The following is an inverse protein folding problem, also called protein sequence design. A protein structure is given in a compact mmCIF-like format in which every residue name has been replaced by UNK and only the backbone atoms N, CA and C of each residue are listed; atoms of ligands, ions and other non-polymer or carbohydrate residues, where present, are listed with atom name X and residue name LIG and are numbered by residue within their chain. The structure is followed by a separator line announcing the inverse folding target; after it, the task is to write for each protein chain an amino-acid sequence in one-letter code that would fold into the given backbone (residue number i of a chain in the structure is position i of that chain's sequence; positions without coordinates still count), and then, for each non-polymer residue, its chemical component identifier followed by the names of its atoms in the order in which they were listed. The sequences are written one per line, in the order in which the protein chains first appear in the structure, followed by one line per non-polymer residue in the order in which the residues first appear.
data_IF_002095098448
#
_entry.id   IF_002095098448
#
_cell.length_a   1.000
_cell.length_b   1.000
_cell.length_c   1.000
_cell.angle_alpha   90.00
_cell.angle_beta   90.00
_cell.angle_gamma   90.00
#
_symmetry.space_group_name_H-M   'P 1'
#
loop_
_entity.id
_entity.type
_entity.pdbx_description
1 polymer ?
#
# COMPACT_ATOMS: atom_id res chain seq x y z
N UNK A 1 1.01 10.83 32.17
CA UNK A 1 0.05 9.72 31.89
C UNK A 1 0.92 9.30 30.44
N UNK A 2 1.41 7.71 30.58
CA UNK A 2 1.71 7.42 29.09
C UNK A 2 0.70 7.57 28.05
N UNK A 3 0.98 7.99 26.76
CA UNK A 3 0.97 7.84 26.12
C UNK A 3 0.13 6.80 25.34
N UNK A 4 -0.36 7.26 24.09
CA UNK A 4 -0.94 5.45 23.57
C UNK A 4 -0.64 6.10 21.57
N UNK A 5 -0.48 5.02 20.95
CA UNK A 5 0.03 5.16 19.60
C UNK A 5 -0.39 3.76 19.14
N UNK A 6 -0.91 4.12 17.74
CA UNK A 6 -1.32 2.74 16.61
C UNK A 6 0.10 2.06 16.59
N UNK A 7 -0.09 0.58 16.74
CA UNK A 7 0.82 -0.12 16.26
C UNK A 7 1.45 0.47 15.02
N UNK A 8 0.76 1.45 13.80
CA UNK A 8 1.63 1.86 12.81
C UNK A 8 2.31 2.72 12.97
N UNK A 9 1.67 3.75 14.11
CA UNK A 9 2.95 5.02 14.16
C UNK A 9 3.85 4.49 14.88
N UNK A 10 4.01 3.51 15.59
CA UNK A 10 4.93 2.71 16.45
C UNK A 10 6.08 2.05 15.22
N UNK A 11 5.25 1.54 14.54
CA UNK A 11 6.38 1.07 13.28
C UNK A 11 6.62 2.05 12.23
N UNK A 12 6.55 3.11 12.31
CA UNK A 12 7.02 4.20 11.19
C UNK A 12 8.16 4.90 12.14
N UNK A 13 7.85 4.61 13.48
CA UNK A 13 8.94 5.46 14.47
C UNK A 13 10.37 4.27 15.04
N UNK A 14 9.75 2.76 15.08
CA UNK A 14 10.48 1.98 15.23
C UNK A 14 11.35 1.84 13.93
N UNK A 15 10.78 1.83 12.46
CA UNK A 15 11.79 1.80 11.26
C UNK A 15 12.99 2.99 10.96
N UNK A 16 11.96 4.35 11.82
CA UNK A 16 13.20 5.08 11.77
C UNK A 16 14.26 5.28 12.63
N UNK A 17 14.03 4.98 14.11
CA UNK A 17 14.74 4.34 14.73
C UNK A 17 16.28 3.86 14.87
N UNK A 18 15.52 2.08 13.78
CA UNK A 18 16.36 1.31 13.56
C UNK A 18 17.00 1.68 12.79
N UNK A 19 17.30 2.63 11.69
CA UNK A 19 17.87 3.23 10.92
C UNK A 19 19.12 4.08 11.44
N UNK A 20 18.46 4.91 12.23
CA UNK A 20 19.63 5.59 13.23
C UNK A 20 20.44 4.56 14.40
N UNK A 21 20.06 3.69 15.00
CA UNK A 21 20.86 2.60 15.51
C UNK A 21 21.92 2.08 14.65
N UNK A 22 21.26 1.29 12.89
CA UNK A 22 22.00 0.82 12.55
C UNK A 22 22.91 1.38 11.55
N UNK A 23 22.75 2.04 11.46
CA UNK A 23 23.61 2.82 10.36
C UNK A 23 23.38 2.45 8.69
N UNK A 24 22.50 1.48 8.57
CA UNK A 24 22.87 0.89 7.13
C UNK A 24 21.41 0.26 6.89
N UNK A 25 20.64 -0.14 5.70
CA UNK A 25 19.76 -0.82 5.69
C UNK A 25 20.15 -2.03 4.07
N UNK A 26 19.54 -2.95 4.67
CA UNK A 26 19.43 -4.07 3.19
C UNK A 26 18.59 -3.59 2.19
N UNK A 27 18.61 -4.07 1.10
CA UNK A 27 17.38 -3.96 0.16
C UNK A 27 16.98 -4.95 0.54
N UNK A 28 15.93 -5.18 0.04
CA UNK A 28 15.00 -6.08 0.35
C UNK A 28 14.94 -6.93 -0.62
N UNK A 29 15.12 -8.65 -0.93
CA UNK A 29 14.22 -9.56 -2.18
C UNK A 29 13.10 -9.53 -2.26
N UNK A 30 12.65 -10.01 -3.43
CA UNK A 30 11.13 -10.00 -3.58
C UNK A 30 10.38 -11.24 -2.83
N UNK A 31 10.78 -12.66 -1.86
CA UNK A 31 10.58 -12.95 -0.85
C UNK A 31 10.38 -12.22 0.74
N UNK A 32 10.86 -10.95 0.79
CA UNK A 32 11.16 -10.43 1.79
C UNK A 32 12.36 -10.89 2.72
N UNK A 33 13.32 -10.87 1.64
CA UNK A 33 14.90 -11.56 2.83
C UNK A 33 15.96 -10.31 2.52
N UNK A 34 16.81 -10.49 3.58
CA UNK A 34 17.94 -9.30 3.25
C UNK A 34 18.47 -10.37 1.83
N UNK A 35 18.86 -8.90 1.29
CA UNK A 35 20.09 -9.00 0.25
C UNK A 35 20.79 -8.34 0.47
N UNK A 36 22.30 -9.91 1.12
CA UNK A 36 23.54 -9.64 1.61
C UNK A 36 24.55 -8.64 1.20
N UNK A 37 24.26 -9.22 -0.49
CA UNK A 37 25.29 -7.86 -1.28
C UNK A 37 24.65 -6.59 -1.46
N UNK A 38 23.92 -6.58 -1.37
CA UNK A 38 23.02 -4.57 -1.10
C UNK A 38 22.98 -3.90 -0.28
N UNK A 39 23.58 -3.69 1.04
CA UNK A 39 24.05 -2.69 2.28
C UNK A 39 24.19 -1.57 1.56
N UNK A 40 22.99 -1.03 1.89
CA UNK A 40 23.41 0.81 1.85
C UNK A 40 23.22 1.29 2.56
N UNK A 41 24.60 2.17 3.43
CA UNK A 41 24.91 2.60 4.13
C UNK A 41 23.83 4.35 4.37
N UNK A 42 23.53 4.76 5.38
CA UNK A 42 22.98 5.78 6.02
C UNK A 42 23.92 6.78 6.69
N UNK A 43 23.52 7.90 5.91
CA UNK A 43 24.37 8.89 6.20
C UNK A 43 23.70 9.97 7.17
N UNK A 44 22.12 10.04 6.38
CA UNK A 44 21.51 10.80 7.26
C UNK A 44 20.41 10.47 7.09
N UNK A 45 18.95 10.91 8.14
CA UNK A 45 17.57 11.10 8.01
C UNK A 45 17.06 12.48 8.16
N UNK A 46 16.11 12.66 7.37
CA UNK A 46 15.46 13.99 7.39
C UNK A 46 13.65 13.85 7.46
N UNK A 47 13.40 14.29 8.94
CA UNK A 47 11.99 14.14 9.09
C UNK A 47 11.50 15.76 9.22
N UNK A 48 10.13 15.73 9.18
CA UNK A 48 9.22 17.06 8.70
C UNK A 48 8.72 16.82 10.40
N UNK A 49 8.84 18.14 11.51
CA UNK A 49 8.36 17.81 12.52
C UNK A 49 7.37 19.04 12.80
N UNK A 50 6.65 19.53 14.02
CA UNK A 50 5.85 20.06 14.23
C UNK A 50 6.58 21.34 14.32
N UNK A 51 8.09 21.87 14.36
CA UNK A 51 8.61 23.04 14.40
C UNK A 51 9.71 23.25 13.29
N UNK A 52 9.69 22.30 12.70
CA UNK A 52 10.09 22.56 10.87
C UNK A 52 11.14 20.97 10.91
N UNK A 53 11.76 21.17 9.42
CA UNK A 53 13.22 19.88 9.29
C UNK A 53 13.87 19.79 10.46
N UNK A 54 14.34 18.27 10.44
CA UNK A 54 15.30 17.96 11.39
C UNK A 54 15.96 17.18 10.61
N UNK A 55 17.05 17.27 10.76
CA UNK A 55 18.51 16.49 10.11
C UNK A 55 18.93 15.16 11.29
N UNK A 56 19.10 13.85 10.93
CA UNK A 56 19.87 12.92 11.91
C UNK A 56 20.70 12.64 11.68
N UNK A 57 21.99 13.28 11.55
CA UNK A 57 23.32 12.99 10.68
C UNK A 57 24.22 11.98 11.40
N UNK A 58 24.69 10.91 10.91
CA UNK A 58 25.42 9.69 11.49
C UNK A 58 26.97 10.67 10.80
N UNK A 59 27.53 11.20 11.78
CA UNK A 59 28.82 11.73 11.46
C UNK A 59 30.48 10.42 11.66
N UNK A 60 29.59 9.52 12.55
CA UNK A 60 30.39 8.54 13.38
C UNK A 60 29.88 7.08 13.27
N UNK A 61 30.48 6.44 13.55
CA UNK A 61 30.15 4.53 14.21
C UNK A 61 29.27 4.90 15.69
N UNK A 62 29.21 5.73 16.08
CA UNK A 62 28.85 5.97 18.20
C UNK A 62 28.12 6.94 18.23
N UNK A 63 27.41 7.85 17.47
CA UNK A 63 26.67 9.06 17.79
C UNK A 63 25.87 9.21 16.27
N UNK A 64 24.87 9.98 16.90
CA UNK A 64 23.78 10.49 15.51
C UNK A 64 23.58 12.41 16.16
N UNK A 65 23.65 13.28 15.37
CA UNK A 65 24.11 14.62 15.48
C UNK A 65 22.76 14.79 14.80
N UNK A 66 21.91 15.39 15.40
CA UNK A 66 20.06 16.19 15.61
C UNK A 66 20.71 17.23 15.73
N UNK A 67 20.22 18.03 14.11
CA UNK A 67 20.11 19.38 14.05
C UNK A 67 18.48 19.95 13.42
N UNK A 68 18.49 21.00 14.04
CA UNK A 68 17.17 21.76 13.76
C UNK A 68 16.70 22.90 14.33
N UNK A 69 16.22 23.71 14.21
CA UNK A 69 16.10 25.20 14.61
C UNK A 69 16.30 25.38 16.33
N UNK A 70 15.81 24.59 17.02
CA UNK A 70 16.17 24.72 18.41
C UNK A 70 16.52 23.92 18.77
N UNK A 71 17.39 22.85 18.63
CA UNK A 71 18.36 21.67 18.46
C UNK A 71 19.53 21.41 18.03
N UNK A 72 20.84 20.77 18.01
CA UNK A 72 21.66 20.48 18.00
C UNK A 72 22.51 19.81 19.24
N UNK A 73 21.86 18.70 19.36
CA UNK A 73 22.49 17.77 20.19
C UNK A 73 23.08 16.30 19.44
N UNK A 74 24.11 15.45 20.31
CA UNK A 74 24.89 13.90 19.97
C UNK A 74 24.09 13.53 20.93
N UNK A 75 23.30 12.22 20.44
CA UNK A 75 23.06 11.03 20.74
C UNK A 75 23.61 9.85 20.75
N UNK A 76 24.06 8.91 21.46
CA UNK A 76 24.41 7.49 21.13
C UNK A 76 23.54 7.22 20.47
N UNK A 77 23.74 5.85 19.47
CA UNK A 77 23.54 5.22 18.81
C UNK A 77 22.79 4.09 19.48
N UNK A 78 23.40 4.07 20.63
CA UNK A 78 22.97 2.28 21.51
C UNK A 78 21.56 2.87 22.36
N UNK A 79 21.33 4.12 22.51
CA UNK A 79 19.89 4.99 22.84
C UNK A 79 18.90 4.70 21.88
N UNK A 80 19.34 5.08 20.80
CA UNK A 80 18.49 4.52 19.72
C UNK A 80 17.83 2.65 19.34
N UNK A 81 19.27 2.16 19.81
CA UNK A 81 18.99 0.96 19.84
C UNK A 81 18.10 0.20 21.08
N UNK A 82 18.57 0.76 22.35
CA UNK A 82 17.84 0.49 22.85
C UNK A 82 15.91 0.93 23.06
N UNK A 83 15.82 1.47 22.79
CA UNK A 83 14.51 2.23 22.30
C UNK A 83 13.93 1.73 21.20
N UNK A 84 14.29 1.25 20.29
CA UNK A 84 14.02 0.53 19.44
C UNK A 84 12.96 -0.94 19.73
N UNK A 85 14.33 -1.67 20.58
CA UNK A 85 13.93 -3.02 21.36
C UNK A 85 12.41 -2.85 22.12
N UNK A 86 12.68 -1.79 22.92
CA UNK A 86 11.52 -1.68 23.58
C UNK A 86 9.93 -1.03 22.94
N UNK A 87 9.96 -0.62 21.89
CA UNK A 87 9.19 -0.69 20.95
C UNK A 87 8.85 -1.72 20.12
N UNK A 88 9.74 -2.54 20.08
CA UNK A 88 9.04 -3.70 19.02
C UNK A 88 8.38 -4.80 20.12
N UNK A 89 9.20 -4.91 21.59
CA UNK A 89 8.76 -5.68 22.33
C UNK A 89 7.20 -5.65 22.85
N UNK A 90 6.97 -4.37 22.71
CA UNK A 90 5.52 -3.78 23.65
C UNK A 90 4.48 -3.82 21.96
N UNK A 91 4.76 -3.71 20.77
CA UNK A 91 4.38 -3.58 19.63
C UNK A 91 3.82 -5.08 19.29
N UNK A 92 4.84 -6.27 19.85
CA UNK A 92 4.73 -7.65 19.40
C UNK A 92 3.84 -8.38 20.36
N UNK A 93 3.76 -7.99 21.82
CA UNK A 93 3.17 -8.48 22.85
C UNK A 93 1.76 -8.14 23.05
N UNK A 94 1.17 -6.57 22.32
CA UNK A 94 0.06 -6.50 22.02
C UNK A 94 -0.67 -6.88 21.46
N UNK A 95 -2.31 -7.30 21.63
CA UNK A 95 -3.17 -7.80 20.81
C UNK A 95 -3.99 -6.54 20.15
N UNK A 96 -3.84 -6.00 20.41
CA UNK A 96 -4.59 -4.62 20.09
C UNK A 96 -3.61 -3.46 18.70
N UNK A 97 -4.68 -2.73 18.57
CA UNK A 97 -4.12 -1.47 17.73
C UNK A 97 -3.15 -0.80 18.61
N UNK A 98 -3.76 -0.55 19.23
CA UNK A 98 -3.25 0.91 19.98
C UNK A 98 -2.36 0.04 21.36
N UNK A 99 -1.48 0.77 21.62
CA UNK A 99 -0.03 0.23 22.20
C UNK A 99 0.07 1.52 23.09
N UNK A 100 -0.02 1.33 24.71
CA UNK A 100 0.62 2.04 25.10
C UNK A 100 2.54 2.28 25.16
N UNK A 101 3.25 3.69 25.20
CA UNK A 101 4.10 4.02 25.48
C UNK A 101 4.92 3.42 26.40
N UNK A 102 5.82 2.11 25.93
CA UNK A 102 6.67 1.75 26.71
C UNK A 102 7.44 2.27 27.33
N UNK A 103 7.80 2.36 29.47
CA UNK A 103 8.55 3.02 29.86
C UNK A 103 9.93 3.09 29.38
N UNK A 104 10.59 4.71 29.41
CA UNK A 104 11.62 5.38 29.16
C UNK A 104 11.54 5.97 27.52
N UNK A 105 10.71 5.16 26.91
CA UNK A 105 10.38 6.02 25.58
C UNK A 105 10.00 7.33 25.43
N UNK A 106 9.07 7.79 26.41
CA UNK A 106 8.62 9.10 26.33
C UNK A 106 10.01 9.88 27.03
N UNK A 107 10.78 10.10 27.53
CA UNK A 107 11.99 10.53 28.16
C UNK A 107 12.90 10.83 27.17
N UNK A 108 12.95 9.64 26.02
CA UNK A 108 13.81 9.56 25.15
C UNK A 108 13.50 10.40 23.81
N UNK A 109 12.07 10.20 23.64
CA UNK A 109 11.35 11.31 22.75
C UNK A 109 11.75 12.75 22.70
N UNK A 110 11.54 13.31 23.60
CA UNK A 110 11.54 14.15 24.43
C UNK A 110 13.19 14.74 24.35
N UNK A 111 14.06 13.95 24.55
CA UNK A 111 15.40 14.11 24.59
C UNK A 111 15.51 14.31 22.95
N UNK A 112 15.24 13.82 22.23
CA UNK A 112 15.01 13.97 20.32
C UNK A 112 14.15 14.90 20.30
N UNK A 113 13.67 15.77 21.21
CA UNK A 113 12.58 16.61 20.61
C UNK A 113 11.70 15.84 19.43
N UNK A 114 11.48 14.75 19.65
CA UNK A 114 10.35 14.49 18.75
C UNK A 114 8.60 14.30 19.47
N UNK A 115 7.51 15.19 19.09
CA UNK A 115 6.30 15.54 19.75
C UNK A 115 5.43 14.96 18.88
N UNK A 116 5.15 14.31 17.80
CA UNK A 116 4.56 14.22 16.68
C UNK A 116 4.86 12.63 16.39
N UNK A 117 4.10 11.46 16.45
CA UNK A 117 4.61 10.02 15.87
C UNK A 117 4.76 10.12 14.11
N UNK A 118 3.46 10.73 13.69
CA UNK A 118 3.37 11.09 12.21
C UNK A 118 4.16 12.15 11.71
N UNK A 119 5.50 11.94 10.67
CA UNK A 119 5.87 13.49 9.79
C UNK A 119 4.45 14.05 9.37
N UNK A 120 4.92 15.30 9.42
CA UNK A 120 4.54 16.48 8.82
C UNK A 120 4.38 16.73 7.75
N UNK A 121 3.83 15.93 6.35
CA UNK A 121 4.39 16.06 5.10
C UNK A 121 3.24 16.46 4.06
N UNK A 122 3.40 16.75 2.95
CA UNK A 122 1.90 17.03 1.88
C UNK A 122 2.01 16.20 1.41
N UNK A 123 3.04 15.25 1.03
CA UNK A 123 3.39 14.69 -0.17
C UNK A 123 3.43 12.86 0.52
N UNK A 124 3.26 12.60 2.07
CA UNK A 124 3.21 11.79 2.60
C UNK A 124 4.13 10.66 2.83
N UNK A 125 5.66 11.18 2.66
CA UNK A 125 6.62 10.64 2.85
C UNK A 125 6.28 10.24 4.37
N UNK A 126 7.21 9.23 5.11
CA UNK A 126 7.27 9.53 6.78
C UNK A 126 8.30 10.04 6.95
N UNK A 127 9.73 10.02 5.92
CA UNK A 127 10.84 10.63 6.28
C UNK A 127 11.57 10.34 4.78
N UNK A 128 12.73 11.10 5.18
CA UNK A 128 13.76 11.25 3.76
C UNK A 128 14.77 10.48 4.09
N UNK A 129 15.65 9.52 3.60
CA UNK A 129 17.22 9.51 3.48
C UNK A 129 17.88 9.87 2.52
N UNK A 130 19.25 10.15 2.58
CA UNK A 130 20.66 10.29 2.69
C UNK A 130 21.30 8.85 2.61
N UNK A 131 21.38 7.78 1.28
CA UNK A 131 22.61 6.82 1.56
C UNK A 131 23.98 7.45 1.19
N UNK A 132 24.56 7.04 1.87
CA UNK A 132 26.01 7.09 1.51
C UNK A 132 26.98 8.39 1.68
N UNK A 133 26.55 9.51 1.87
CA UNK A 133 27.14 10.56 1.96
C UNK A 133 25.49 11.88 2.18
N UNK A 134 26.29 12.75 2.93
CA UNK A 134 24.66 13.89 3.48
C UNK A 134 24.50 14.70 2.12
N UNK A 135 25.35 14.76 1.14
CA UNK A 135 25.12 15.56 -0.22
C UNK A 135 24.64 14.41 -0.91
N UNK A 136 24.08 13.32 -0.90
CA UNK A 136 23.59 12.32 -1.74
C UNK A 136 22.11 13.04 -1.66
N UNK A 137 21.19 12.87 -2.96
CA UNK A 137 20.08 12.95 -3.05
C UNK A 137 18.83 12.58 -2.24
N UNK A 138 18.56 13.29 -0.98
CA UNK A 138 17.31 12.73 -0.47
C UNK A 138 16.68 11.73 -1.35
N UNK A 139 15.95 10.55 -0.67
CA UNK A 139 15.48 9.88 -0.89
C UNK A 139 13.90 9.17 -0.43
N UNK A 140 12.60 9.74 -0.41
CA UNK A 140 11.25 10.26 0.32
C UNK A 140 11.03 8.34 0.39
N UNK A 141 10.88 8.03 1.54
CA UNK A 141 10.29 6.94 1.96
C UNK A 141 9.04 6.87 2.75
N UNK A 142 8.00 5.66 2.00
CA UNK A 142 7.13 5.69 3.41
C UNK A 142 7.75 3.99 4.28
N UNK A 143 6.89 3.90 5.26
CA UNK A 143 7.51 2.58 6.18
C UNK A 143 5.47 1.96 6.04
N UNK A 144 6.42 0.46 5.64
CA UNK A 144 5.36 -0.46 5.55
C UNK A 144 5.79 -1.56 6.60
N UNK A 145 4.61 -1.65 8.06
CA UNK A 145 5.25 -2.31 8.77
C UNK A 145 4.58 -3.63 8.74
N UNK A 146 4.74 -5.36 9.25
CA UNK A 146 3.79 -6.03 9.71
C UNK A 146 3.93 -6.72 11.03
N UNK A 147 4.19 -5.54 11.93
CA UNK A 147 4.17 -5.64 13.09
C UNK A 147 2.30 -4.79 13.74
N UNK A 148 2.10 -4.37 12.47
CA UNK A 148 0.64 -3.53 12.86
C UNK A 148 -0.26 -3.44 11.62
N UNK A 149 -1.21 -3.32 11.50
CA UNK A 149 -2.41 -3.16 9.96
C UNK A 149 -1.61 -2.01 9.50
N UNK A 150 -1.31 -2.87 8.13
CA UNK A 150 -0.67 -1.55 7.06
C UNK A 150 -1.55 -0.87 6.21
N UNK A 151 -1.12 0.18 6.03
CA UNK A 151 -2.43 0.86 4.73
C UNK A 151 -2.26 0.14 3.83
N UNK A 152 -3.47 0.17 3.05
CA UNK A 152 -3.54 -0.56 1.58
C UNK A 152 -2.82 0.48 0.63
N UNK A 153 -2.12 -0.24 -0.81
CA UNK A 153 -1.23 0.50 -1.66
C UNK A 153 -2.35 1.23 -2.02
N UNK A 154 -3.45 0.98 -2.49
CA UNK A 154 -5.05 1.78 -2.81
C UNK A 154 -6.00 1.47 -1.73
N UNK A 155 -6.55 2.29 -1.19
CA UNK A 155 -7.26 2.01 -0.44
C UNK A 155 -8.97 2.05 -1.25
N UNK A 156 -10.24 1.00 -0.17
CA UNK A 156 -11.10 1.16 -1.01
C UNK A 156 -11.83 2.53 -0.66
N UNK A 157 -12.57 2.68 -1.71
CA UNK A 157 -13.57 3.82 -1.79
C UNK A 157 -14.59 4.17 -2.96
N UNK A 158 -15.21 4.68 -3.02
CA UNK A 158 -16.33 5.00 -4.36
C UNK A 158 -15.50 5.31 -5.62
N UNK A 159 -14.32 6.67 -5.57
CA UNK A 159 -13.58 6.41 -6.71
C UNK A 159 -12.97 5.56 -7.47
N UNK A 160 -12.59 4.36 -6.39
CA UNK A 160 -11.91 3.03 -6.93
C UNK A 160 -12.43 2.05 -7.56
N UNK A 161 -14.29 2.10 -7.66
CA UNK A 161 -15.30 1.23 -8.54
C UNK A 161 -15.51 1.17 -9.54
N UNK A 162 -15.16 -0.01 -10.15
CA UNK A 162 -15.66 -0.99 -11.48
C UNK A 162 -17.13 -0.70 -11.87
N UNK A 163 -17.76 -0.63 -13.03
CA UNK A 163 -19.15 -0.27 -13.08
C UNK A 163 -19.08 -1.90 -14.43
N UNK A 164 -19.88 -2.67 -13.87
CA UNK A 164 -20.69 -4.29 -14.83
C UNK A 164 -21.83 -3.03 -15.28
N UNK A 165 -22.19 -3.25 -16.58
CA UNK A 165 -23.43 -3.18 -17.10
C UNK A 165 -24.28 -4.29 -16.88
N UNK A 166 -25.51 -4.38 -16.40
CA UNK A 166 -26.52 -5.94 -16.24
C UNK A 166 -26.75 -5.55 -18.15
N UNK A 167 -26.43 -7.10 -17.98
CA UNK A 167 -27.57 -7.12 -19.43
C UNK A 167 -27.94 -8.11 -19.34
N UNK A 168 -28.07 -8.98 -20.86
CA UNK A 168 -29.12 -10.23 -20.62
C UNK A 168 -30.73 -10.25 -20.81
N UNK A 169 -31.39 -10.97 -19.54
CA UNK A 169 -32.32 -10.86 -19.62
C UNK A 169 -32.61 -9.33 -18.64
N UNK A 170 -33.36 -8.70 -18.91
CA UNK A 170 -34.03 -7.18 -18.49
C UNK A 170 -34.58 -7.08 -16.73
N UNK A 171 -33.74 -7.03 -15.69
CA UNK A 171 -34.92 -7.11 -14.67
C UNK A 171 -35.98 -5.59 -14.29
N UNK A 172 -36.68 -6.39 -13.94
CA UNK A 172 -38.08 -5.37 -13.55
C UNK A 172 -38.00 -4.91 -11.85
N UNK A 173 -37.99 -3.65 -11.40
CA UNK A 173 -37.72 -3.29 -10.60
C UNK A 173 -38.15 -4.23 -9.60
N UNK A 174 -39.30 -5.03 -9.17
CA UNK A 174 -39.23 -6.36 -7.55
C UNK A 174 -38.23 -7.04 -7.79
N UNK A 175 -37.47 -7.53 -9.43
CA UNK A 175 -36.36 -8.75 -9.36
C UNK A 175 -34.85 -8.33 -9.20
N UNK A 176 -35.14 -6.81 -8.84
CA UNK A 176 -33.73 -5.78 -8.65
C UNK A 176 -33.64 -5.42 -7.40
N UNK A 177 -34.95 -5.38 -6.10
CA UNK A 177 -34.96 -5.35 -5.41
C UNK A 177 -34.54 -6.54 -4.83
N UNK A 178 -34.86 -7.54 -5.08
CA UNK A 178 -34.96 -9.00 -4.39
C UNK A 178 -33.14 -9.18 -4.62
N UNK A 179 -32.59 -9.27 -5.50
CA UNK A 179 -31.38 -9.13 -6.03
C UNK A 179 -30.57 -8.29 -4.63
N UNK A 180 -30.80 -7.38 -4.53
CA UNK A 180 -29.71 -6.38 -3.62
C UNK A 180 -30.20 -6.92 -2.33
N UNK A 181 -31.60 -7.33 -1.87
CA UNK A 181 -31.70 -7.68 -0.53
C UNK A 181 -31.36 -9.34 -0.38
N UNK A 182 -30.33 -9.70 -1.01
CA UNK A 182 -29.98 -11.28 -1.07
C UNK A 182 -28.83 -11.22 -0.13
N UNK A 183 -28.45 -11.79 0.75
CA UNK A 183 -27.76 -12.27 1.64
C UNK A 183 -27.64 -11.32 2.84
N UNK A 184 -26.49 -11.65 3.61
CA UNK A 184 -25.73 -10.53 4.23
C UNK A 184 -24.73 -9.65 3.73
N UNK A 185 -24.68 -8.06 3.98
CA UNK A 185 -24.70 -6.91 3.01
C UNK A 185 -23.35 -6.77 2.38
N UNK A 186 -22.44 -7.81 2.66
CA UNK A 186 -20.90 -8.05 1.98
C UNK A 186 -21.07 -9.46 1.47
N UNK A 187 -22.30 -9.86 0.83
CA UNK A 187 -22.17 -11.26 0.03
C UNK A 187 -22.67 -10.55 -1.45
N UNK A 188 -21.30 -9.91 -1.73
CA UNK A 188 -21.56 -9.38 -3.29
C UNK A 188 -21.66 -10.28 -4.15
N UNK A 189 -20.36 -11.46 -4.08
CA UNK A 189 -20.85 -12.80 -4.56
C UNK A 189 -21.84 -13.50 -5.12
N UNK A 190 -22.79 -13.40 -3.71
CA UNK A 190 -24.44 -14.43 -3.78
C UNK A 190 -25.26 -13.45 -4.81
N UNK A 191 -24.79 -12.16 -4.77
CA UNK A 191 -25.64 -10.90 -5.23
C UNK A 191 -25.46 -11.51 -6.90
N UNK A 192 -24.21 -11.76 -7.41
CA UNK A 192 -23.78 -11.85 -9.12
C UNK A 192 -24.23 -13.19 -9.13
N UNK A 193 -24.40 -14.10 -8.46
CA UNK A 193 -24.48 -15.64 -8.78
C UNK A 193 -26.16 -15.68 -9.15
N UNK A 194 -26.98 -14.63 -8.25
CA UNK A 194 -28.23 -14.64 -8.21
C UNK A 194 -28.42 -13.86 -9.70
N UNK A 195 -27.91 -13.28 -9.87
CA UNK A 195 -27.80 -12.01 -11.44
C UNK A 195 -27.73 -13.37 -12.85
N UNK A 196 -27.00 -14.12 -12.65
CA UNK A 196 -26.56 -15.14 -13.37
C UNK A 196 -27.27 -16.21 -13.82
N UNK A 197 -28.02 -16.31 -12.56
CA UNK A 197 -29.36 -17.75 -12.09
C UNK A 197 -30.32 -17.24 -13.00
N UNK A 198 -30.95 -15.38 -12.55
CA UNK A 198 -31.66 -15.40 -13.74
C UNK A 198 -31.74 -14.76 -14.74
N UNK A 199 -30.77 -15.33 -15.61
CA UNK A 199 -30.15 -15.12 -17.00
C UNK A 199 -29.69 -13.24 -17.07
N UNK A 200 -29.04 -12.65 -16.02
CA UNK A 200 -28.34 -11.51 -16.29
C UNK A 200 -27.30 -11.84 -16.74
N UNK A 201 -26.70 -10.50 -17.19
CA UNK A 201 -25.08 -11.42 -17.57
C UNK A 201 -24.57 -9.98 -17.07
N UNK A 202 -23.21 -10.14 -15.97
CA UNK A 202 -22.62 -8.25 -15.67
C UNK A 202 -21.46 -8.39 -17.28
N UNK A 203 -21.13 -7.73 -17.80
CA UNK A 203 -20.53 -6.75 -18.69
C UNK A 203 -19.40 -5.54 -18.39
N UNK A 204 -18.12 -5.60 -18.34
CA UNK A 204 -17.52 -4.69 -18.09
C UNK A 204 -17.71 -3.82 -18.87
N UNK A 205 -17.98 -2.32 -18.03
CA UNK A 205 -19.04 -1.06 -18.56
C UNK A 205 -17.89 0.11 -18.97
N UNK A 206 -17.49 0.64 -17.44
CA UNK A 206 -16.22 1.84 -17.34
C UNK A 206 -15.61 1.72 -15.81
N UNK A 207 -15.09 2.55 -15.72
CA UNK A 207 -14.33 2.87 -13.91
C UNK A 207 -15.62 3.93 -14.04
N UNK A 208 -15.65 3.70 -12.89
CA UNK A 208 -16.97 5.10 -12.17
C UNK A 208 -16.18 5.96 -11.89
N UNK A 209 -15.53 6.78 -11.29
CA UNK A 209 -14.49 7.72 -11.03
C UNK A 209 -13.92 8.23 -12.90
N UNK A 210 -13.87 9.74 -13.10
CA UNK A 210 -13.43 9.69 -14.15
C UNK A 210 -11.55 9.83 -14.36
N UNK A 211 -11.42 10.95 -13.20
CA UNK A 211 -10.05 10.89 -12.79
C UNK A 211 -9.42 9.54 -12.66
N UNK A 212 -10.16 8.56 -11.95
CA UNK A 212 -9.31 7.12 -11.88
C UNK A 212 -9.21 6.26 -12.99
N UNK A 213 -9.86 6.73 -14.07
CA UNK A 213 -10.66 6.11 -15.32
C UNK A 213 -9.21 6.50 -16.27
N UNK A 214 -9.15 7.63 -15.88
CA UNK A 214 -7.66 8.55 -17.02
C UNK A 214 -6.29 7.71 -16.27
N UNK A 215 -5.97 7.58 -14.73
CA UNK A 215 -4.91 7.13 -14.23
C UNK A 215 -4.80 5.73 -14.64
N UNK A 216 -5.87 4.65 -14.91
CA UNK A 216 -5.50 3.69 -14.83
C UNK A 216 -4.93 3.39 -16.64
N UNK A 217 -5.91 4.12 -17.27
CA UNK A 217 -5.34 4.24 -18.54
C UNK A 217 -4.00 4.45 -19.35
N UNK A 218 -3.72 5.58 -18.24
CA UNK A 218 -1.91 6.01 -17.79
C UNK A 218 -0.90 4.62 -18.06
N UNK A 219 -1.34 3.52 -17.51
CA UNK A 219 -1.04 2.26 -17.58
C UNK A 219 -1.23 1.43 -18.52
N UNK A 220 -2.59 1.36 -19.26
CA UNK A 220 -2.56 1.01 -20.46
C UNK A 220 -4.27 0.94 -20.91
N UNK A 221 -5.02 1.45 -21.51
CA UNK A 221 -6.26 1.95 -22.27
C UNK A 221 -7.49 0.37 -21.91
N UNK A 222 -6.39 -0.69 -22.32
CA UNK A 222 -6.91 -1.95 -21.90
C UNK A 222 -7.27 -2.33 -20.18
N UNK A 223 -6.59 -1.76 -19.93
CA UNK A 223 -5.61 -2.43 -18.27
C UNK A 223 -6.96 -2.08 -17.34
N UNK A 224 -8.44 -1.10 -17.04
CA UNK A 224 -9.02 -0.86 -16.29
C UNK A 224 -9.84 -2.19 -17.03
N UNK A 225 -10.20 -3.16 -17.85
CA UNK A 225 -10.81 -4.14 -18.22
C UNK A 225 -10.81 -5.25 -17.64
N UNK A 226 -8.79 -5.35 -17.70
CA UNK A 226 -8.33 -6.74 -16.81
C UNK A 226 -8.45 -6.58 -15.72
N UNK A 227 -8.54 -5.27 -15.12
CA UNK A 227 -8.60 -5.17 -13.33
C UNK A 227 -10.13 -5.30 -13.30
N UNK A 228 -11.04 -5.01 -13.95
CA UNK A 228 -12.61 -5.68 -13.74
C UNK A 228 -12.91 -7.21 -13.67
N UNK A 229 -11.98 -7.68 -14.76
CA UNK A 229 -11.80 -9.34 -14.79
C UNK A 229 -11.49 -9.93 -13.50
N UNK A 230 -10.04 -9.10 -13.22
CA UNK A 230 -9.36 -9.48 -11.51
C UNK A 230 -10.43 -9.30 -10.47
N UNK A 231 -10.98 -8.47 -10.17
CA UNK A 231 -12.36 -8.40 -8.90
C UNK A 231 -13.28 -9.34 -9.55
N UNK A 232 -14.04 -10.02 -10.69
CA UNK A 232 -14.58 -10.80 -10.55
C UNK A 232 -14.30 -12.57 -9.99
N UNK A 233 -13.03 -12.41 -10.70
CA UNK A 233 -12.45 -13.74 -10.31
C UNK A 233 -12.17 -13.52 -8.61
N UNK A 234 -12.18 -12.45 -7.99
CA UNK A 234 -11.73 -12.38 -6.12
C UNK A 234 -13.33 -12.93 -5.61
N UNK A 235 -13.98 -12.20 -6.09
CA UNK A 235 -15.69 -12.42 -5.91
C UNK A 235 -16.07 -13.99 -5.68
N UNK A 236 -16.22 -14.30 -7.20
CA UNK A 236 -16.33 -15.77 -7.59
C UNK A 236 -15.88 -16.50 -7.18
N UNK A 237 -14.41 -16.82 -6.97
CA UNK A 237 -13.40 -17.67 -6.97
C UNK A 237 -12.69 -17.87 -5.51
N UNK A 238 -12.67 -16.35 -4.85
CA UNK A 238 -12.02 -16.52 -4.05
C UNK A 238 -10.48 -16.15 -3.95
N UNK A 239 -9.94 -15.88 -5.19
CA UNK A 239 -8.53 -15.94 -5.15
C UNK A 239 -8.77 -14.36 -4.73
N UNK A 240 -7.89 -13.93 -4.24
CA UNK A 240 -6.81 -12.64 -3.94
C UNK A 240 -5.77 -12.23 -4.03
N UNK A 241 -4.22 -13.06 -3.68
CA UNK A 241 -3.24 -12.82 -3.94
C UNK A 241 -3.34 -12.23 -5.59
N UNK A 242 -2.12 -11.27 -5.70
CA UNK A 242 -2.16 -10.45 -7.01
C UNK A 242 -1.57 -11.67 -7.83
N UNK A 243 -0.50 -12.40 -8.09
CA UNK A 243 0.26 -12.97 -8.35
C UNK A 243 -0.96 -14.14 -9.14
N UNK A 244 -1.56 -14.66 -8.16
CA UNK A 244 -2.67 -15.69 -8.52
C UNK A 244 -3.73 -15.50 -9.48
N UNK A 245 -4.33 -14.12 -9.29
CA UNK A 245 -5.38 -13.03 -9.87
C UNK A 245 -4.43 -13.22 -11.39
N UNK A 246 -3.63 -12.82 -11.29
CA UNK A 246 -3.06 -12.71 -12.70
C UNK A 246 -2.25 -13.97 -13.34
N UNK A 247 -2.24 -15.26 -12.91
CA UNK A 247 -2.85 -16.38 -13.56
C UNK A 247 -3.72 -16.92 -13.99
N UNK A 248 -4.95 -16.94 -13.45
CA UNK A 248 -6.37 -16.63 -13.29
C UNK A 248 -6.54 -15.81 -15.16
N UNK A 249 -6.33 -15.04 -14.26
CA UNK A 249 -6.41 -13.53 -16.00
C UNK A 249 -5.74 -14.11 -17.58
N UNK A 250 -4.34 -14.86 -16.98
CA UNK A 250 -3.43 -15.30 -18.36
C UNK A 250 -4.64 -16.27 -19.04
N UNK A 251 -5.55 -17.13 -18.16
CA UNK A 251 -6.14 -18.14 -18.81
C UNK A 251 -7.44 -17.73 -19.29
N UNK A 252 -8.11 -16.82 -18.63
CA UNK A 252 -9.04 -16.24 -18.90
C UNK A 252 -9.50 -15.29 -20.26
N UNK A 253 -7.57 -14.71 -20.62
CA UNK A 253 -7.33 -13.99 -21.60
C UNK A 253 -8.48 -12.74 -21.49
N UNK A 254 -8.68 -11.83 -20.59
CA UNK A 254 -10.23 -10.75 -20.72
C UNK A 254 -9.96 -9.87 -22.33
N UNK A 255 -8.50 -9.67 -22.36
CA UNK A 255 -8.61 -8.54 -23.48
C UNK A 255 -8.76 -9.36 -24.63
N UNK A 256 -8.51 -10.67 -25.11
CA UNK A 256 -8.53 -11.45 -26.17
C UNK A 256 -6.95 -11.28 -26.89
N UNK A 257 -6.22 -10.79 -26.73
CA UNK A 257 -4.98 -10.83 -27.07
C UNK A 257 -4.29 -12.27 -27.65
N UNK A 258 -2.95 -12.39 -28.08
CA UNK A 258 -2.00 -13.17 -28.56
C UNK A 258 -1.83 -14.15 -27.58
N UNK A 259 -1.51 -15.39 -27.62
CA UNK A 259 -0.17 -16.36 -26.85
C UNK A 259 0.75 -15.95 -26.34
N UNK A 260 1.46 -14.98 -27.61
CA UNK A 260 2.85 -14.85 -27.49
C UNK A 260 2.99 -13.31 -26.71
N UNK A 261 1.71 -12.69 -26.64
CA UNK A 261 1.63 -11.47 -25.68
C UNK A 261 1.65 -11.62 -24.09
N UNK A 262 0.86 -13.05 -24.29
CA UNK A 262 0.78 -13.62 -22.63
C UNK A 262 2.03 -14.27 -22.03
N UNK A 263 2.60 -15.28 -22.49
CA UNK A 263 3.46 -16.40 -22.42
C UNK A 263 4.74 -15.68 -22.48
N UNK A 264 5.09 -15.06 -23.90
CA UNK A 264 6.64 -14.71 -24.28
C UNK A 264 6.94 -13.34 -23.84
N UNK A 265 5.98 -12.67 -23.20
CA UNK A 265 6.01 -11.17 -23.16
C UNK A 265 5.29 -10.89 -21.68
N UNK A 266 5.16 -11.83 -21.03
CA UNK A 266 4.00 -11.66 -19.92
C UNK A 266 3.24 -10.66 -19.46
N UNK A 267 2.52 -10.08 -20.44
CA UNK A 267 1.94 -8.93 -20.59
C UNK A 267 0.90 -8.07 -19.48
N UNK A 268 0.35 -9.80 -19.04
CA UNK A 268 -0.81 -9.12 -17.88
C UNK A 268 0.14 -9.14 -16.67
N UNK A 269 1.34 -9.83 -16.25
CA UNK A 269 1.92 -9.39 -15.47
C UNK A 269 2.86 -8.03 -15.61
N UNK A 270 3.04 -7.99 -16.69
CA UNK A 270 4.32 -6.79 -16.58
C UNK A 270 2.97 -5.81 -16.17
N UNK A 271 1.50 -5.58 -16.86
CA UNK A 271 1.15 -4.57 -16.36
C UNK A 271 0.67 -4.34 -15.19
N UNK A 272 0.36 -5.11 -14.49
CA UNK A 272 0.32 -5.45 -13.15
C UNK A 272 1.17 -4.57 -11.86
N UNK A 273 2.25 -5.25 -12.55
CA UNK A 273 3.67 -4.64 -11.74
C UNK A 273 3.68 -2.96 -12.24
N UNK A 274 3.40 -3.01 -13.18
CA UNK A 274 3.43 -1.40 -13.60
C UNK A 274 2.44 -0.50 -12.80
N UNK A 275 1.56 -1.38 -12.72
CA UNK A 275 0.39 -0.55 -11.38
C UNK A 275 0.67 -0.61 -10.13
N UNK A 276 0.94 -1.59 -9.93
CA UNK A 276 1.33 -1.93 -7.88
C UNK A 276 2.68 -0.62 -7.65
N UNK A 277 3.83 -0.68 -8.77
CA UNK A 277 4.90 0.40 -8.85
C UNK A 277 4.06 1.39 -8.57
N UNK A 278 3.24 2.09 -9.32
CA UNK A 278 2.32 3.54 -9.73
C UNK A 278 2.19 3.57 -8.72
N UNK A 279 1.17 2.46 -7.91
CA UNK A 279 0.73 2.82 -6.34
C UNK A 279 1.23 3.01 -5.67
N UNK A 280 2.47 2.60 -5.30
CA UNK A 280 3.31 2.27 -4.11
C UNK A 280 4.61 4.01 -4.40
N UNK A 281 4.49 4.23 -5.46
CA UNK A 281 5.16 5.84 -5.96
C UNK A 281 4.05 6.55 -5.89
N UNK A 282 2.84 6.49 -5.11
CA UNK A 282 1.57 7.78 -4.81
C UNK A 282 1.09 8.26 -5.76
N UNK A 283 0.54 7.30 -6.74
CA UNK A 283 -0.78 7.29 -7.91
C UNK A 283 -1.84 7.12 -6.48
N UNK A 284 -3.05 7.63 -7.05
CA UNK A 284 -4.13 8.51 -6.05
C UNK A 284 -5.38 7.62 -6.84
N UNK A 285 -6.54 7.18 -6.62
CA UNK A 285 -7.67 7.69 -7.68
C UNK A 285 -8.22 8.62 -7.94
N UNK A 286 -8.53 9.59 -6.70
CA UNK A 286 -9.31 11.01 -7.07
C UNK A 286 -7.69 11.78 -6.92
N UNK A 287 -6.57 11.67 -7.32
CA UNK A 287 -5.54 12.42 -8.00
C UNK A 287 -5.34 12.44 -9.34
N UNK A 288 -4.97 13.23 -10.54
CA UNK A 288 -4.32 13.59 -11.73
C UNK A 288 -3.27 12.58 -11.64
N UNK A 289 -2.97 11.48 -12.42
CA UNK A 289 -1.61 10.98 -12.35
C UNK A 289 -1.55 11.17 -14.01
N UNK A 290 0.10 11.64 -14.28
CA UNK A 290 0.43 12.00 -15.64
C UNK A 290 1.81 11.24 -15.58
N UNK A 291 2.47 10.14 -14.89
CA UNK A 291 3.54 9.17 -14.64
C UNK A 291 4.88 10.39 -14.58
N UNK A 292 4.71 11.55 -13.69
CA UNK A 292 5.62 11.99 -12.83
C UNK A 292 5.77 11.32 -11.62
N UNK A 293 6.66 11.38 -11.13
CA UNK A 293 7.33 10.93 -9.63
C UNK A 293 6.87 11.50 -8.52
N UNK A 294 6.27 11.02 -7.49
CA UNK A 294 6.28 12.05 -6.03
C UNK A 294 7.24 12.02 -5.66
N UNK A 295 7.40 12.55 -4.51
CA UNK A 295 8.60 12.52 -3.89
C UNK A 295 8.58 11.23 -3.14
N UNK A 296 7.41 10.50 -3.26
CA UNK A 296 7.95 8.90 -2.47
C UNK A 296 8.96 8.02 -3.59
N UNK A 297 9.99 7.56 -3.13
CA UNK A 297 10.97 7.07 -3.82
C UNK A 297 11.02 5.51 -3.55
N UNK A 298 10.26 5.27 -2.52
CA UNK A 298 10.27 3.49 -2.14
C UNK A 298 9.91 3.13 -0.79
N UNK A 299 10.04 2.05 -0.04
CA UNK A 299 9.39 1.90 1.36
C UNK A 299 10.64 1.27 2.01
N UNK A 300 10.55 1.48 2.98
CA UNK A 300 10.91 0.24 4.17
C UNK A 300 10.30 -0.41 5.32
N UNK A 301 10.15 -1.83 4.72
CA UNK A 301 9.36 -2.99 5.18
C UNK A 301 9.77 -3.46 5.99
N UNK A 302 9.10 -2.93 7.21
CA UNK A 302 9.23 -4.35 8.69
C UNK A 302 8.71 -5.58 8.64
N UNK A 303 9.66 -6.83 8.95
CA UNK A 303 9.19 -7.87 8.71
C UNK A 303 8.80 -8.10 10.30
N UNK A 304 7.92 -9.74 10.10
CA UNK A 304 7.45 -9.83 11.46
C UNK A 304 8.59 -10.30 12.51
N UNK A 305 9.94 -10.34 12.16
CA UNK A 305 10.91 -10.57 12.68
C UNK A 305 11.87 -8.91 13.43
N UNK A 306 11.05 -7.84 12.91
CA UNK A 306 11.39 -6.81 13.42
C UNK A 306 12.38 -5.99 12.28
N UNK A 307 12.72 -6.84 10.82
CA UNK A 307 14.05 -6.44 10.07
C UNK A 307 13.79 -5.37 9.46
N UNK A 308 14.22 -4.39 8.78
CA UNK A 308 13.90 -3.27 8.23
C UNK A 308 14.70 -3.68 7.03
N UNK A 309 13.82 -3.20 5.66
CA UNK A 309 14.14 -4.10 4.59
C UNK A 309 13.77 -2.81 3.25
N UNK A 310 14.79 -2.14 3.12
CA UNK A 310 14.58 -1.18 1.59
C UNK A 310 13.97 -1.55 0.23
N UNK A 311 13.53 -1.37 -0.42
CA UNK A 311 12.44 -1.52 -1.46
C UNK A 311 12.48 0.06 -2.37
N UNK A 312 13.63 0.50 -3.34
CA UNK A 312 13.44 2.10 -3.75
C UNK A 312 13.06 2.07 -5.21
N UNK A 313 12.73 3.09 -5.74
CA UNK A 313 12.78 3.21 -7.18
C UNK A 313 13.82 2.61 -8.23
N UNK A 314 15.02 3.04 -7.82
CA UNK A 314 16.12 2.75 -8.39
C UNK A 314 16.20 1.20 -8.98
N UNK A 315 15.92 0.34 -7.75
CA UNK A 315 15.54 -1.25 -7.79
C UNK A 315 14.18 -1.37 -8.33
N UNK A 316 14.79 -1.24 -9.60
CA UNK A 316 13.16 -1.19 -9.99
C UNK A 316 12.54 -2.54 -10.55
N UNK A 317 13.31 -3.26 -10.62
CA UNK A 317 12.81 -4.64 -11.21
C UNK A 317 12.64 -5.40 -9.45
N UNK A 318 13.48 -5.67 -8.64
CA UNK A 318 12.99 -5.86 -7.35
C UNK A 318 12.01 -5.78 -6.64
N UNK A 319 11.74 -4.34 -6.66
CA UNK A 319 10.69 -3.68 -6.00
C UNK A 319 9.46 -3.87 -6.98
N UNK A 320 8.99 -3.84 -8.11
CA UNK A 320 8.18 -4.56 -9.02
C UNK A 320 7.58 -6.13 -8.44
N UNK A 321 8.61 -6.92 -8.11
CA UNK A 321 8.69 -8.14 -7.80
C UNK A 321 8.27 -8.45 -6.36
N UNK A 322 8.77 -7.64 -6.06
CA UNK A 322 8.37 -7.39 -4.22
C UNK A 322 6.51 -7.32 -4.06
N UNK A 323 6.33 -6.13 -5.01
CA UNK A 323 4.77 -5.89 -4.75
C UNK A 323 3.96 -6.45 -5.75
N UNK A 324 4.07 -7.40 -6.80
CA UNK A 324 3.71 -8.30 -6.92
C UNK A 324 3.34 -9.32 -6.43
N UNK A 325 4.43 -9.99 -5.86
CA UNK A 325 4.41 -11.44 -4.83
C UNK A 325 3.53 -11.19 -3.46
N UNK A 326 3.76 -9.85 -3.07
CA UNK A 326 3.18 -9.35 -1.46
C UNK A 326 1.96 -8.48 -1.71
N UNK A 327 1.41 -8.66 -2.93
CA UNK A 327 0.36 -7.71 -2.80
C UNK A 327 -1.10 -8.28 -2.69
N UNK A 328 -2.43 -7.90 -2.20
CA UNK A 328 -3.26 -8.70 -2.51
C UNK A 328 -4.60 -7.81 -2.68
N UNK A 329 -5.52 -8.22 -3.33
CA UNK A 329 -7.21 -7.95 -3.39
C UNK A 329 -7.64 -8.02 -1.95
N UNK A 330 -8.36 -6.76 -1.76
CA UNK A 330 -9.50 -6.75 0.10
C UNK A 330 -10.52 -6.40 -0.52
N UNK A 331 -11.54 -6.88 0.06
CA UNK A 331 -13.11 -6.70 0.03
C UNK A 331 -13.12 -4.78 1.33
N UNK A 332 -13.71 -4.17 0.46
CA UNK A 332 -13.81 -2.91 0.97
C UNK A 332 -15.55 -2.65 2.01
N UNK A 333 -15.83 -1.65 2.52
CA UNK A 333 -17.12 -2.07 3.10
C UNK A 333 -18.13 -1.21 1.88
N UNK A 334 -19.28 -2.01 1.58
CA UNK A 334 -19.82 -2.20 0.69
C UNK A 334 -21.30 -0.67 1.20
N UNK A 335 -21.42 -0.58 2.44
CA UNK A 335 -21.94 0.90 2.83
C UNK A 335 -21.12 2.11 2.55
N UNK A 336 -19.95 1.84 2.92
CA UNK A 336 -18.78 3.04 3.07
C UNK A 336 -18.44 3.47 1.26
N UNK A 337 -18.22 2.41 0.60
CA UNK A 337 -17.95 2.57 -0.78
C UNK A 337 -18.80 2.34 -1.74
N UNK A 338 -19.88 2.11 -1.48
CA UNK A 338 -21.13 2.08 -2.28
C UNK A 338 -21.10 1.03 -3.51
N UNK A 339 -20.73 -0.45 -3.26
CA UNK A 339 -20.80 -1.14 -4.37
C UNK A 339 -21.64 -2.40 -3.94
N UNK A 340 -21.64 -3.25 -4.83
CA UNK A 340 -21.90 -4.40 -4.53
C UNK A 340 -23.59 -5.03 -4.47
N UNK A 341 -24.21 -3.77 -4.99
CA UNK A 341 -25.65 -3.48 -5.24
C UNK A 341 -26.25 -3.03 -7.15
N UNK A 342 -26.86 -3.57 -7.83
CA UNK A 342 -27.54 -3.11 -8.78
C UNK A 342 -28.02 -1.77 -8.81
N UNK A 343 -27.46 -0.70 -9.64
CA UNK A 343 -28.45 0.52 -9.08
C UNK A 343 -28.86 1.05 -10.62
N UNK A 344 -29.57 2.06 -11.00
CA UNK A 344 -30.45 2.39 -12.56
C UNK A 344 -29.48 3.86 -12.40
N UNK A 345 -28.84 3.58 -13.62
CA UNK A 345 -27.64 5.33 -14.54
C UNK A 345 -28.34 4.91 -15.62
N UNK A 346 -29.36 6.07 -15.99
CA UNK A 346 -29.75 6.57 -17.54
C UNK A 346 -30.77 5.25 -18.09
N UNK A 347 -31.54 4.55 -17.51
CA UNK A 347 -32.59 3.61 -17.78
C UNK A 347 -32.05 1.94 -17.82
N UNK A 348 -30.54 2.10 -17.61
CA UNK A 348 -29.60 0.80 -17.46
C UNK A 348 -28.61 0.46 -16.12
N UNK A 349 -29.15 -0.82 -15.47
CA UNK A 349 -28.63 -1.00 -14.52
C UNK A 349 -27.29 -0.91 -14.57
N UNK A 350 -26.33 -1.23 -13.38
CA UNK A 350 -25.33 -1.33 -13.24
C UNK A 350 -24.91 -1.71 -12.09
N UNK A 351 -24.39 -3.10 -11.74
CA UNK A 351 -23.25 -3.36 -10.33
C UNK A 351 -21.67 -2.80 -10.82
N UNK A 352 -21.58 -2.49 -9.15
CA UNK A 352 -20.20 -1.60 -9.16
C UNK A 352 -19.40 -3.17 -8.28
N UNK A 353 -18.14 -3.02 -8.61
CA UNK A 353 -17.21 -3.82 -7.99
C UNK A 353 -15.73 -2.93 -7.52
N UNK A 354 -15.09 -3.12 -6.28
CA UNK A 354 -14.47 -2.00 -5.53
C UNK A 354 -13.22 -2.71 -5.46
N UNK A 355 -12.51 -1.93 -6.01
CA UNK A 355 -10.75 -2.12 -6.06
C UNK A 355 -10.41 -1.63 -4.95
N UNK A 356 -9.77 -2.67 -3.82
CA UNK A 356 -8.83 -2.03 -3.10
C UNK A 356 -7.78 -3.17 -2.50
N UNK A 357 -6.40 -2.73 -2.60
CA UNK A 357 -5.29 -3.61 -3.20
C UNK A 357 -3.92 -3.38 -1.04
N UNK A 358 -4.15 -4.31 -0.69
CA UNK A 358 -3.13 -4.58 0.42
C UNK A 358 -1.94 -5.22 0.26
N UNK A 359 -0.98 -5.16 0.98
CA UNK A 359 0.06 -5.68 1.30
C UNK A 359 -0.20 -6.90 1.88
N UNK A 360 0.47 -8.35 2.21
CA UNK A 360 0.33 -9.48 2.82
C UNK A 360 1.15 -8.99 4.07
N UNK A 361 -0.16 -9.89 4.99
CA UNK A 361 0.14 -9.34 6.67
C UNK A 361 1.16 -10.86 7.21
N UNK A 362 1.19 -11.74 6.52
CA UNK A 362 1.98 -12.84 6.36
C UNK A 362 2.64 -13.20 5.22
#
# INVERSE_FOLDING_TARGET
MAFEATKREWGELYAFFRLLADGYVYAGTPDVKRNEVQKLPVAMVQREEHDGTRRYILEDEATVRICGEKIDKQIPREDFAAVTELIFAAVKESRENDVMSPDGVEEFLDEVAIYDLEAKTDDRTDFYVAFYSIEAPLVGFCVRSRLGTMFPLLDGGRTANLKFEQTGVKFATPTVNKINAFGEEDDVAGRMLMIERLGGILKYNDVADKVFRSNLCMIDLHFPRMLGEMLRVMHLDGISKVSDLTEAIKQINPLKIKDELIHKHSYYEYKMKQFLMALALGMRPAKIFNGIDSAISGFLFVNGNGEVLCYQKADRQVFADFLFVNSRFEKSSTEKDKYGYLERENGVYYFKLNLKIGLLKR
#
